data_IF_207368382546
#
_entry.id   IF_207368382546
#
_cell.length_a   1.000
_cell.length_b   1.000
_cell.length_c   1.000
_cell.angle_alpha   90.00
_cell.angle_beta   90.00
_cell.angle_gamma   90.00
#
_symmetry.space_group_name_H-M   'P 1'
#
loop_
_entity.id
_entity.type
_entity.pdbx_description
1 polymer ?
#
# COMPACT_ATOMS: atom_id res chain seq x y z
N UNK A 1 3.79 -8.89 12.74
CA UNK A 1 3.21 -9.64 12.00
C UNK A 1 2.80 -8.82 10.51
N UNK A 2 2.28 -9.35 9.44
CA UNK A 2 2.13 -8.73 7.65
C UNK A 2 0.84 -8.65 7.71
N UNK A 3 -0.22 -8.01 8.90
CA UNK A 3 -1.32 -7.58 8.82
C UNK A 3 -1.30 -6.27 9.46
N UNK A 4 -1.60 -5.67 8.69
CA UNK A 4 -2.47 -4.30 9.47
C UNK A 4 -4.00 -4.46 10.01
N UNK A 5 -3.78 -3.81 10.93
CA UNK A 5 -5.43 -3.96 11.77
C UNK A 5 -6.65 -3.54 11.32
N UNK A 6 -7.47 -4.42 11.54
CA UNK A 6 -9.30 -4.35 10.35
C UNK A 6 -9.59 -2.91 10.73
N UNK A 7 -9.88 -2.20 11.56
CA UNK A 7 -10.07 -0.79 12.11
C UNK A 7 -10.02 0.32 10.62
N UNK A 8 -8.82 -0.16 9.87
CA UNK A 8 -8.96 0.73 9.21
C UNK A 8 -9.29 0.84 7.59
N UNK A 9 -9.60 -0.69 7.33
CA UNK A 9 -9.87 -0.80 5.75
C UNK A 9 -10.79 -0.22 5.25
N UNK A 10 -12.25 0.01 5.95
CA UNK A 10 -13.44 0.35 5.28
C UNK A 10 -12.86 2.55 5.23
N UNK A 11 -11.92 2.30 5.79
CA UNK A 11 -11.39 4.39 5.55
C UNK A 11 -10.53 4.11 4.40
N UNK A 12 -9.44 3.47 4.62
CA UNK A 12 -8.73 3.17 3.48
C UNK A 12 -9.19 2.92 1.62
N UNK A 13 -10.53 1.83 1.87
CA UNK A 13 -11.07 1.05 1.13
C UNK A 13 -12.24 2.35 0.42
N UNK A 14 -12.34 3.47 1.16
CA UNK A 14 -13.33 4.43 1.16
C UNK A 14 -12.72 5.03 0.45
N UNK A 15 -11.41 5.43 0.48
CA UNK A 15 -10.82 7.07 -0.09
C UNK A 15 -9.88 6.17 -1.40
N UNK A 16 -9.65 4.90 -1.46
CA UNK A 16 -9.18 4.83 -2.88
C UNK A 16 -10.54 4.60 -3.62
N UNK A 17 -11.88 4.06 -3.19
CA UNK A 17 -12.74 4.29 -4.19
C UNK A 17 -13.20 6.03 -4.58
N UNK A 18 -13.58 6.39 -3.58
CA UNK A 18 -13.75 8.41 -3.79
C UNK A 18 -12.35 8.48 -5.24
N UNK A 19 -11.03 8.27 -4.56
CA UNK A 19 -9.93 8.70 -5.89
C UNK A 19 -10.28 7.82 -7.21
N UNK A 20 -10.70 7.12 -7.26
CA UNK A 20 -10.14 5.68 -8.24
C UNK A 20 -9.36 5.64 -9.34
N UNK A 21 -8.38 5.73 -8.74
CA UNK A 21 -7.03 5.74 -9.14
C UNK A 21 -7.03 4.12 -10.22
N UNK A 22 -6.07 4.90 -11.71
CA UNK A 22 -5.70 3.89 -12.36
C UNK A 22 -4.79 3.14 -12.01
N UNK A 23 -3.80 3.51 -11.42
CA UNK A 23 -2.33 2.96 -10.99
C UNK A 23 -2.31 2.96 -9.67
N UNK A 24 -1.35 1.87 -9.32
CA UNK A 24 -1.82 1.57 -7.43
C UNK A 24 -0.46 1.61 -7.50
N UNK A 25 0.90 1.86 -6.31
CA UNK A 25 1.90 1.39 -5.78
C UNK A 25 1.48 1.29 -4.48
N UNK A 26 1.80 -0.22 -4.38
CA UNK A 26 1.41 -0.66 -2.64
C UNK A 26 2.83 -1.34 -2.25
N UNK A 27 3.48 -0.34 -1.46
CA UNK A 27 4.10 -0.64 -0.55
C UNK A 27 4.10 -1.37 0.77
N UNK A 28 5.00 -2.59 0.86
CA UNK A 28 5.20 -3.16 1.87
C UNK A 28 3.34 -4.48 1.70
N UNK A 29 3.63 -5.41 1.06
CA UNK A 29 2.04 -5.78 0.47
C UNK A 29 2.11 -6.62 1.41
N UNK A 30 2.89 -7.10 2.36
CA UNK A 30 2.74 -8.33 3.15
C UNK A 30 1.70 -9.44 2.79
N UNK A 31 0.48 -9.73 3.30
CA UNK A 31 -0.46 -11.31 2.38
C UNK A 31 -1.25 -10.72 1.57
N UNK A 32 -0.93 -9.39 0.93
CA UNK A 32 -1.52 -8.79 -0.42
C UNK A 32 -2.58 -8.47 -0.14
N UNK A 33 -3.56 -8.02 1.24
CA UNK A 33 -4.52 -7.66 1.62
C UNK A 33 -5.27 -6.13 0.87
N UNK A 34 -4.19 -5.48 0.84
CA UNK A 34 -4.84 -3.95 0.23
C UNK A 34 -4.79 -4.03 -1.59
N UNK A 35 -3.59 -5.05 -1.81
CA UNK A 35 -3.85 -4.93 -3.35
C UNK A 35 -5.21 -5.70 -3.80
N UNK A 36 -5.35 -7.17 -3.08
CA UNK A 36 -6.47 -7.55 -3.06
C UNK A 36 -8.00 -6.86 -3.04
N UNK A 37 -8.15 -6.08 -1.75
CA UNK A 37 -9.05 -4.99 -1.85
C UNK A 37 -9.52 -3.94 -2.95
N UNK A 38 -8.24 -3.30 -3.43
CA UNK A 38 -8.47 -2.69 -4.13
C UNK A 38 -8.76 -3.23 -5.84
N UNK A 39 -8.32 -4.10 -6.20
CA UNK A 39 -8.02 -4.81 -7.41
C UNK A 39 -9.65 -5.61 -7.20
N UNK A 40 -10.69 -5.78 -6.28
CA UNK A 40 -11.87 -6.54 -5.77
C UNK A 40 -12.91 -5.20 -6.41
N UNK A 41 -12.35 -3.92 -5.66
CA UNK A 41 -13.34 -2.84 -5.63
C UNK A 41 -12.99 -2.02 -6.23
N UNK A 42 -11.54 -1.55 -7.42
CA UNK A 42 -11.58 -1.00 -8.57
C UNK A 42 -12.15 -1.34 -9.75
N UNK A 43 -11.52 -2.86 -10.03
CA UNK A 43 -12.03 -3.54 -11.77
C UNK A 43 -13.72 -4.04 -11.71
N UNK A 44 -13.93 -4.09 -9.87
CA UNK A 44 -15.62 -4.69 -10.22
C UNK A 44 -15.71 -5.66 -11.21
N UNK A 45 -16.70 -5.69 -11.89
CA UNK A 45 -17.05 -6.23 -13.06
C UNK A 45 -16.07 -6.54 -14.00
N UNK A 46 -15.00 -5.66 -14.51
CA UNK A 46 -14.16 -6.13 -15.05
C UNK A 46 -13.28 -7.60 -15.01
N UNK A 47 -13.02 -7.76 -13.78
CA UNK A 47 -12.63 -8.85 -13.28
C UNK A 47 -13.20 -10.57 -13.70
N UNK A 48 -14.37 -10.76 -15.01
CA UNK A 48 -14.83 -11.55 -15.43
C UNK A 48 -15.77 -10.50 -16.53
N UNK A 49 -16.15 -11.56 -17.98
CA UNK A 49 -17.34 -11.26 -18.70
C UNK A 49 -17.99 -12.67 -18.75
N UNK A 50 -19.15 -12.53 -19.42
CA UNK A 50 -19.64 -13.37 -20.00
C UNK A 50 -20.19 -13.59 -20.91
N UNK A 51 -19.51 -15.06 -21.42
CA UNK A 51 -19.18 -15.66 -23.38
C UNK A 51 -20.09 -16.67 -23.02
N UNK A 52 -21.53 -16.89 -23.92
CA UNK A 52 -22.30 -17.65 -24.13
C UNK A 52 -22.57 -18.46 -22.52
N UNK A 53 -23.23 -17.88 -21.95
CA UNK A 53 -23.72 -17.67 -20.46
C UNK A 53 -22.39 -18.43 -19.78
N UNK A 54 -21.36 -18.62 -19.85
CA UNK A 54 -20.45 -18.97 -18.71
C UNK A 54 -19.64 -17.68 -18.27
N UNK A 55 -19.38 -17.40 -17.46
CA UNK A 55 -18.54 -16.52 -16.63
C UNK A 55 -16.74 -17.12 -16.85
N UNK A 56 -16.24 -16.42 -17.70
CA UNK A 56 -14.67 -16.28 -17.78
C UNK A 56 -14.66 -15.14 -17.01
N UNK A 57 -13.20 -15.41 -15.84
CA UNK A 57 -12.22 -14.49 -15.56
C UNK A 57 -11.30 -13.88 -16.55
N UNK A 58 -10.97 -12.78 -16.03
CA UNK A 58 -9.86 -11.95 -17.14
C UNK A 58 -8.39 -12.45 -16.90
N UNK A 59 -7.76 -11.98 -17.83
CA UNK A 59 -6.47 -12.55 -17.23
C UNK A 59 -6.14 -10.96 -16.76
N UNK A 60 -4.83 -11.20 -16.45
CA UNK A 60 -4.18 -9.74 -15.65
C UNK A 60 -3.70 -8.72 -16.69
N UNK A 61 -3.55 -9.59 -18.52
CA UNK A 61 -3.38 -8.38 -19.67
C UNK A 61 -4.46 -7.62 -19.52
N UNK A 62 -5.81 -8.20 -18.84
CA UNK A 62 -6.78 -7.39 -19.85
C UNK A 62 -7.56 -6.34 -18.27
N UNK A 63 -6.99 -6.00 -17.35
CA UNK A 63 -7.47 -5.56 -16.18
C UNK A 63 -6.67 -4.63 -16.65
N UNK A 64 -7.76 -2.94 -16.06
CA UNK A 64 -7.83 -1.77 -16.46
C UNK A 64 -7.39 -1.19 -15.73
N UNK A 65 -7.02 -1.42 -14.41
CA UNK A 65 -6.17 -0.80 -13.14
C UNK A 65 -4.93 -2.13 -12.81
N UNK A 66 -4.31 -0.89 -12.90
CA UNK A 66 -2.73 -1.29 -13.02
C UNK A 66 -2.14 -1.47 -10.88
N UNK A 67 -1.92 -2.39 -11.27
CA UNK A 67 -1.66 -2.94 -9.59
C UNK A 67 -0.20 -3.41 -9.26
N UNK A 68 0.72 -2.80 -8.70
CA UNK A 68 2.19 -2.90 -8.45
C UNK A 68 2.52 -2.88 -7.07
N UNK A 69 3.53 -3.78 -6.34
CA UNK A 69 3.61 -4.11 -4.89
C UNK A 69 4.97 -3.85 -4.99
N UNK A 70 5.61 -3.65 -3.69
CA UNK A 70 6.67 -3.80 -3.47
C UNK A 70 6.89 -4.48 -2.05
N UNK A 71 7.94 -5.89 -1.92
CA UNK A 71 7.72 -6.49 -0.29
C UNK A 71 9.00 -6.56 -0.21
N UNK A 72 9.67 -6.88 0.89
CA UNK A 72 10.58 -6.77 1.27
C UNK A 72 11.51 -8.48 1.84
N UNK A 73 10.32 -9.06 2.14
CA UNK A 73 10.30 -10.24 2.88
C UNK A 73 9.70 -11.38 1.70
N UNK A 74 9.86 -11.51 0.36
CA UNK A 74 9.46 -13.03 -0.62
C UNK A 74 8.97 -14.12 0.29
N UNK A 75 8.62 -14.26 1.70
CA UNK A 75 8.24 -15.76 2.10
C UNK A 75 6.67 -15.00 2.68
N UNK A 76 6.54 -14.00 2.19
CA UNK A 76 4.90 -13.33 2.37
C UNK A 76 4.31 -13.69 0.89
N UNK A 77 4.79 -13.64 0.42
CA UNK A 77 3.88 -13.74 -1.09
C UNK A 77 3.50 -15.08 -1.48
N UNK A 78 1.97 -15.25 -1.66
CA UNK A 78 1.73 -16.20 -1.69
C UNK A 78 -0.17 -15.95 -3.37
N UNK A 79 -0.57 -17.39 -3.63
CA UNK A 79 -1.37 -17.15 -4.87
C UNK A 79 -2.44 -16.12 -4.99
N UNK A 80 -2.15 -15.22 -3.67
CA UNK A 80 -3.52 -14.23 -3.77
C UNK A 80 -2.43 -12.88 -4.29
N UNK A 81 -1.24 -12.80 -3.96
CA UNK A 81 -0.41 -11.56 -4.62
C UNK A 81 -0.59 -11.68 -6.53
N UNK A 82 -0.76 -13.40 -7.00
CA UNK A 82 -0.52 -13.58 -8.10
C UNK A 82 -1.92 -13.46 -8.70
N UNK A 83 -3.10 -13.08 -7.76
CA UNK A 83 -4.38 -12.98 -8.57
C UNK A 83 -4.80 -11.22 -8.05
N UNK A 84 -3.24 -10.75 -7.35
CA UNK A 84 -4.43 -9.44 -7.23
C UNK A 84 -3.42 -8.09 -8.15
N UNK A 85 -2.16 -8.45 -7.95
CA UNK A 85 -1.41 -7.64 -8.16
C UNK A 85 -0.86 -8.09 -10.12
N UNK A 86 -0.49 -7.00 -10.78
CA UNK A 86 0.45 -6.45 -11.64
C UNK A 86 1.80 -7.56 -11.98
N UNK A 87 2.51 -7.01 -11.12
CA UNK A 87 3.85 -6.90 -10.50
C UNK A 87 4.32 -6.88 -9.31
N UNK A 88 4.83 -7.64 -8.44
CA UNK A 88 5.53 -7.94 -7.37
C UNK A 88 7.59 -7.26 -7.26
N UNK A 89 7.81 -6.50 -7.05
CA UNK A 89 9.00 -5.91 -6.26
C UNK A 89 9.81 -6.17 -5.64
N UNK A 90 10.42 -7.45 -5.55
CA UNK A 90 11.14 -7.58 -4.39
C UNK A 90 12.33 -7.38 -4.39
N UNK A 91 12.35 -7.13 -2.30
CA UNK A 91 13.57 -5.76 -1.94
C UNK A 91 12.60 -4.67 -1.08
N UNK A 92 14.00 -4.17 -0.44
CA UNK A 92 14.03 -3.15 0.27
C UNK A 92 13.27 -1.55 -0.67
N UNK A 93 12.25 -1.23 -0.05
CA UNK A 93 11.90 -0.19 -0.75
C UNK A 93 12.43 0.96 -1.10
N UNK A 94 13.52 1.30 -0.03
CA UNK A 94 14.23 2.64 -0.41
C UNK A 94 15.64 1.78 -1.35
N UNK A 95 15.86 0.75 -1.72
CA UNK A 95 16.22 0.42 -2.60
C UNK A 95 15.69 0.11 -4.46
N UNK A 96 14.26 -0.12 -4.01
CA UNK A 96 13.25 -0.57 -5.18
C UNK A 96 12.96 0.97 -5.87
N UNK A 97 12.40 1.37 -4.83
CA UNK A 97 11.42 2.59 -5.61
C UNK A 97 12.08 3.85 -6.33
N UNK A 98 13.47 4.07 -5.51
CA UNK A 98 14.15 5.01 -6.75
C UNK A 98 14.36 4.34 -8.47
N UNK A 99 14.50 3.38 -8.55
CA UNK A 99 14.47 2.76 -9.62
C UNK A 99 13.10 2.18 -10.69
N UNK A 100 12.19 2.62 -9.72
CA UNK A 100 10.75 2.44 -10.54
C UNK A 100 10.63 3.42 -11.80
N UNK A 101 10.45 2.36 -12.98
CA UNK A 101 10.64 3.39 -14.07
C UNK A 101 9.18 4.13 -14.10
N UNK A 102 7.82 3.43 -13.67
CA UNK A 102 6.48 4.45 -13.78
C UNK A 102 6.26 4.78 -12.65
N UNK A 103 5.73 6.35 -12.47
CA UNK A 103 5.15 6.75 -11.57
C UNK A 103 3.48 6.40 -11.03
N UNK A 104 2.90 6.11 -10.59
CA UNK A 104 1.40 5.70 -10.18
C UNK A 104 0.40 6.88 -10.06
N UNK A 105 -0.95 6.58 -10.45
CA UNK A 105 -1.91 7.70 -9.96
C UNK A 105 -1.84 8.12 -8.94
N UNK A 106 -1.61 6.39 -7.52
CA UNK A 106 -2.11 6.43 -5.90
C UNK A 106 -0.67 5.76 -5.77
N UNK A 107 -0.09 6.18 -4.66
CA UNK A 107 1.08 5.35 -3.55
C UNK A 107 0.14 5.05 -2.14
N UNK A 108 0.62 3.32 -1.92
CA UNK A 108 0.34 3.43 -0.57
C UNK A 108 1.30 2.82 0.30
N UNK A 109 1.47 3.06 1.65
CA UNK A 109 2.37 2.18 2.43
C UNK A 109 1.66 2.13 4.13
N UNK A 110 0.81 1.38 4.22
CA UNK A 110 0.26 0.68 5.28
C UNK A 110 0.39 -0.09 6.34
N UNK A 111 1.19 0.16 7.01
CA UNK A 111 1.16 0.11 8.83
C UNK A 111 3.04 -0.51 8.60
N UNK A 112 4.09 0.71 7.67
CA UNK A 112 4.98 0.63 7.02
C UNK A 112 6.15 1.65 7.75
N UNK A 113 5.94 2.76 7.90
CA UNK A 113 6.75 3.61 8.83
C UNK A 113 7.72 3.33 10.14
N UNK A 114 6.77 2.50 10.75
CA UNK A 114 7.35 2.02 12.36
C UNK A 114 8.41 1.20 11.77
N UNK A 115 8.54 0.69 10.48
CA UNK A 115 9.57 -0.67 10.90
C UNK A 115 11.08 0.16 10.29
N UNK A 116 10.81 1.62 9.74
CA UNK A 116 12.08 2.34 9.49
C UNK A 116 12.15 2.89 10.69
N UNK A 117 13.65 3.35 10.52
CA UNK A 117 14.36 4.30 11.57
C UNK A 117 13.92 5.94 11.16
N UNK A 118 13.59 6.46 11.56
CA UNK A 118 13.33 7.92 11.08
C UNK A 118 13.58 8.43 10.11
N UNK A 119 14.84 8.35 9.97
CA UNK A 119 15.62 8.98 9.14
C UNK A 119 14.97 8.70 7.61
N UNK A 120 15.31 6.92 7.63
CA UNK A 120 14.67 6.47 6.36
C UNK A 120 13.33 6.42 6.42
N UNK A 121 12.25 6.25 7.25
CA UNK A 121 10.62 7.18 7.32
C UNK A 121 10.82 7.96 6.54
N UNK A 122 11.27 9.61 6.87
CA UNK A 122 11.51 10.33 6.23
C UNK A 122 11.87 10.57 4.68
N UNK A 123 12.63 9.86 4.31
CA UNK A 123 13.29 9.60 2.94
C UNK A 123 12.04 8.46 2.41
N UNK A 124 11.05 7.65 2.94
CA UNK A 124 10.06 6.50 2.07
C UNK A 124 8.85 7.83 2.01
N UNK A 125 8.69 8.80 2.62
CA UNK A 125 7.42 9.82 2.61
C UNK A 125 8.01 10.50 1.08
N UNK A 126 9.26 11.07 1.20
CA UNK A 126 9.56 11.85 0.12
C UNK A 126 9.62 11.06 -1.13
N UNK A 127 9.80 9.92 -1.69
CA UNK A 127 10.01 8.51 -2.19
C UNK A 127 8.54 8.30 -2.71
N UNK A 128 7.52 8.26 -1.75
CA UNK A 128 5.81 8.27 -1.67
C UNK A 128 5.51 9.61 -2.90
N UNK A 129 5.86 11.26 -2.61
CA UNK A 129 5.19 12.30 -3.05
C UNK A 129 6.28 12.43 -4.66
N UNK A 130 7.00 11.91 -4.77
CA UNK A 130 8.32 11.36 -5.85
C UNK A 130 7.81 10.56 -7.41
N UNK A 131 7.21 9.15 -6.50
CA UNK A 131 5.88 8.38 -7.37
C UNK A 131 4.78 8.48 -7.79
N UNK A 132 3.99 9.36 -6.87
CA UNK A 132 2.77 9.49 -6.91
C UNK A 132 2.45 10.65 -8.06
N UNK A 133 1.46 10.32 -9.16
CA UNK A 133 0.92 11.59 -9.51
C UNK A 133 -0.24 12.24 -9.02
N UNK A 134 -0.90 11.51 -8.42
CA UNK A 134 -2.04 12.08 -7.47
C UNK A 134 -1.83 11.90 -6.37
N UNK A 135 -1.93 11.18 -5.64
CA UNK A 135 -2.22 10.60 -4.43
C UNK A 135 -0.95 9.66 -3.31
N UNK A 136 -0.60 10.10 -2.40
CA UNK A 136 0.00 9.08 -1.59
C UNK A 136 -1.20 9.06 -0.30
N UNK A 137 -0.90 8.01 0.19
CA UNK A 137 -1.50 7.10 1.37
C UNK A 137 -0.75 6.42 2.43
N UNK A 138 0.06 7.36 3.53
CA UNK A 138 0.58 6.13 4.70
C UNK A 138 -0.25 6.26 5.79
N UNK A 139 -0.55 5.00 6.45
CA UNK A 139 -0.70 4.49 7.72
C UNK A 139 0.30 4.59 8.62
N UNK A 140 0.33 4.46 10.05
CA UNK A 140 1.16 4.19 10.99
C UNK A 140 0.60 3.60 12.69
N UNK A 141 0.44 3.27 13.73
CA UNK A 141 -0.08 3.58 14.87
C UNK A 141 -0.04 4.61 15.32
N UNK A 142 -0.67 4.85 16.08
CA UNK A 142 -1.16 6.01 16.36
C UNK A 142 -0.38 5.55 18.03
N UNK A 143 -0.05 4.88 18.78
CA UNK A 143 1.08 4.45 19.84
C UNK A 143 1.83 3.45 19.66
N UNK A 144 3.20 3.37 20.39
CA UNK A 144 4.74 2.91 19.83
C UNK A 144 4.12 1.27 20.60
N UNK A 145 4.56 0.49 19.75
CA UNK A 145 4.32 -0.76 20.25
C UNK A 145 5.47 -1.60 19.83
N UNK A 146 6.19 -1.73 20.90
CA UNK A 146 7.55 -2.36 20.68
C UNK A 146 7.49 -4.01 20.00
N UNK A 147 7.71 -4.32 18.55
CA UNK A 147 8.08 -5.38 18.22
C UNK A 147 9.23 -5.86 17.53
N UNK A 148 9.61 -7.10 18.07
CA UNK A 148 10.57 -7.79 17.38
C UNK A 148 10.36 -9.14 16.53
N UNK A 149 10.44 -10.05 15.66
CA UNK A 149 10.28 -10.65 15.35
C UNK A 149 11.71 -11.28 14.43
N UNK A 150 12.16 -12.27 15.22
CA UNK A 150 13.59 -12.70 14.48
C UNK A 150 13.72 -13.18 13.29
N UNK A 151 12.57 -14.10 13.22
CA UNK A 151 12.59 -14.44 11.56
C UNK A 151 12.37 -13.75 10.42
N UNK A 152 12.08 -12.24 10.83
CA UNK A 152 11.50 -11.60 10.14
C UNK A 152 11.94 -9.92 10.60
N UNK A 153 13.43 -9.59 9.91
CA UNK A 153 13.33 -8.33 10.81
C UNK A 153 13.15 -6.77 10.29
N UNK A 154 12.35 -7.23 9.09
CA UNK A 154 11.71 -6.01 8.66
C UNK A 154 10.78 -5.76 9.24
N UNK A 155 9.29 -6.78 10.21
CA UNK A 155 8.93 -6.50 10.88
C UNK A 155 9.23 -5.90 12.08
N UNK A 156 10.20 -5.59 12.54
CA UNK A 156 10.70 -4.76 14.00
C UNK A 156 10.09 -3.50 13.68
N UNK A 157 9.81 -2.81 14.82
CA UNK A 157 8.79 -1.85 14.92
C UNK A 157 10.71 -0.42 15.40
N UNK A 158 11.05 0.44 14.34
CA UNK A 158 11.54 1.03 14.89
C UNK A 158 12.06 2.52 15.01
N UNK A 159 10.56 3.18 14.79
CA UNK A 159 9.99 4.54 14.99
C UNK A 159 8.91 4.53 15.45
N UNK A 160 8.15 5.65 16.26
CA UNK A 160 6.96 6.06 16.11
C UNK A 160 6.78 7.71 15.33
N UNK A 161 5.55 7.21 15.41
CA UNK A 161 5.13 8.74 14.19
C UNK A 161 4.30 9.71 14.95
N UNK A 162 3.63 10.66 14.72
CA UNK A 162 2.82 11.27 15.28
C UNK A 162 2.33 12.24 14.07
N UNK A 163 1.33 12.59 14.45
CA UNK A 163 0.61 13.52 13.47
C UNK A 163 0.95 14.68 12.70
N UNK A 164 1.38 15.16 13.79
CA UNK A 164 2.48 16.82 13.72
C UNK A 164 3.60 16.28 12.77
N UNK A 165 4.24 15.44 12.39
CA UNK A 165 5.25 14.81 11.60
C UNK A 165 4.69 14.47 10.10
N UNK A 166 3.61 14.07 10.22
CA UNK A 166 3.01 13.42 9.09
C UNK A 166 2.40 14.54 8.07
N UNK A 167 1.96 16.14 8.60
CA UNK A 167 1.39 16.90 8.27
C UNK A 167 2.46 17.65 7.64
N UNK A 168 3.76 17.69 8.79
CA UNK A 168 4.92 18.65 8.24
C UNK A 168 5.55 18.11 6.82
N UNK A 169 5.39 16.71 6.80
CA UNK A 169 5.87 16.05 5.40
C UNK A 169 5.06 15.79 4.36
N UNK A 170 3.60 16.83 4.76
CA UNK A 170 3.08 17.05 4.26
C UNK A 170 1.96 16.43 3.66
N UNK A 171 1.51 15.22 4.62
CA UNK A 171 0.11 14.29 4.16
C UNK A 171 -0.63 15.12 5.51
N UNK A 172 -1.69 16.12 4.80
CA UNK A 172 -2.14 16.85 5.18
C UNK A 172 -3.75 16.16 5.63
N UNK A 173 -4.13 15.90 4.67
CA UNK A 173 -5.76 15.19 4.67
C UNK A 173 -5.93 14.00 5.64
N UNK A 174 -6.46 13.90 6.96
CA UNK A 174 -6.59 12.28 7.99
C UNK A 174 -8.11 12.08 8.01
N UNK A 175 -7.85 10.76 7.31
CA UNK A 175 -8.66 10.00 7.32
C UNK A 175 -9.29 9.11 9.05
N UNK A 176 -10.25 9.34 9.30
CA UNK A 176 -10.98 8.67 10.82
C UNK A 176 -10.57 7.16 11.04
N UNK A 177 -9.76 7.51 11.99
CA UNK A 177 -9.38 6.01 12.80
C UNK A 177 -8.88 6.23 14.02
N UNK A 178 -9.21 5.03 14.82
CA UNK A 178 -9.33 4.89 16.55
C UNK A 178 -7.50 4.93 16.80
N UNK A 179 -7.11 4.26 16.24
CA UNK A 179 -5.60 2.85 16.45
C UNK A 179 -4.55 3.66 15.70
N UNK A 180 -4.87 4.05 14.25
CA UNK A 180 -3.58 4.21 13.34
C UNK A 180 -3.78 6.51 13.03
N UNK A 181 -3.23 6.64 12.73
CA UNK A 181 -2.88 7.74 11.74
C UNK A 181 -3.13 7.26 10.24
N UNK A 182 -4.15 7.75 9.89
CA UNK A 182 -4.09 7.58 7.87
C UNK A 182 -4.22 8.55 7.49
N UNK A 183 -3.36 9.16 6.77
CA UNK A 183 -2.56 10.02 6.18
C UNK A 183 -2.29 10.36 5.10
N UNK A 184 -2.63 11.41 4.14
CA UNK A 184 -2.95 11.00 2.70
C UNK A 184 -2.43 12.38 2.34
N UNK A 185 -1.67 12.63 1.21
CA UNK A 185 -0.90 13.67 0.39
C UNK A 185 -2.03 13.29 -0.96
N UNK A 186 -2.34 15.07 -1.18
CA UNK A 186 -2.40 15.16 -2.63
C UNK A 186 -1.50 16.14 -3.37
N UNK A 187 -0.80 15.87 -4.66
CA UNK A 187 0.08 16.65 -5.26
C UNK A 187 -0.34 18.00 -5.84
#
# INVERSE_FOLDING_TARGET
MPFSHSSQISAILGYLESKQPKSILDIGVGMGQYGFLARTNLEHFNLYEVINDTARRRDKAEWDILIDGVEAYPGYLTPVHDYSYNKIYEGDALEVIPNLSTNYDMVLAIDILEHFEKGDGKRLLELIKERCNQYGLVSTPKDFIEQHVEANPFEDHRSHWILQELQEAGFSEILPNTLSWIACYTK
#
